data_IF_807342111006
#
_entry.id   IF_807342111006
#
_cell.length_a   1.000
_cell.length_b   1.000
_cell.length_c   1.000
_cell.angle_alpha   90.00
_cell.angle_beta   90.00
_cell.angle_gamma   90.00
#
_symmetry.space_group_name_H-M   'P 1'
#
loop_
_entity.id
_entity.type
_entity.pdbx_description
1 polymer ?
#
# COMPACT_ATOMS: atom_id res chain seq x y z
CA UNK A 4 14.28 36.97 18.76
CA UNK A 5 12.70 37.16 15.23
CA UNK A 6 10.26 34.56 13.72
CA UNK A 7 12.94 33.54 11.19
CA UNK A 8 15.41 32.81 14.02
CA UNK A 9 12.61 30.88 15.76
CA UNK A 10 12.31 28.93 12.46
CA UNK A 11 16.11 28.32 12.52
CA UNK A 12 15.84 27.08 16.13
CA UNK A 13 12.92 24.75 15.22
CA UNK A 14 14.69 23.33 12.12
CA UNK A 15 17.97 23.00 14.10
CA UNK A 16 16.36 21.06 17.01
CA UNK A 17 14.43 18.83 14.56
CA UNK A 18 17.57 18.10 12.52
CA UNK A 19 19.57 17.34 15.73
CA UNK A 20 17.05 14.64 16.76
CA UNK A 21 16.89 13.47 13.12
CA UNK A 22 20.70 12.96 13.07
CA UNK A 23 20.27 10.68 16.12
CA UNK A 24 17.23 8.79 14.76
CA UNK A 25 18.79 8.21 11.32
CA UNK A 26 22.17 7.41 13.04
CA UNK A 27 24.20 10.09 11.20
CA UNK A 28 27.61 9.06 12.63
CA UNK A 29 27.21 5.34 11.76
CA UNK A 30 26.02 6.20 8.23
CA UNK A 31 28.98 8.59 7.80
CA UNK A 32 31.26 5.73 8.94
CA UNK A 33 29.70 3.16 6.57
CA UNK A 34 29.75 5.77 3.75
CA UNK A 35 33.54 6.08 4.27
CA UNK A 36 33.99 2.26 4.15
CA UNK A 37 31.84 1.85 0.99
CA UNK A 38 33.40 4.91 -0.70
CA UNK A 39 36.91 3.54 0.01
CA UNK A 40 35.95 0.22 -1.64
CA UNK A 41 34.51 2.20 -4.60
CA UNK A 42 37.87 4.05 -4.85
CA UNK A 43 39.88 0.77 -4.59
CA UNK A 44 40.28 -0.22 -8.33
CA UNK A 45 39.83 -3.97 -7.57
CA UNK A 46 36.05 -3.46 -7.08
CA UNK A 47 35.49 -2.38 -10.72
CA UNK A 48 36.83 -5.71 -12.03
CA UNK A 49 33.36 -6.84 -10.77
CA UNK A 50 30.84 -4.32 -12.29
CA UNK A 51 27.93 -5.81 -10.28
CA UNK A 52 29.84 -5.41 -6.96
CA UNK A 53 30.81 -1.81 -7.79
CA UNK A 54 27.25 -0.91 -8.92
CA UNK A 55 25.74 -2.38 -5.73
CA UNK A 56 28.26 -0.48 -3.58
CA UNK A 57 27.52 2.65 -5.68
CA UNK A 58 23.82 2.27 -4.83
CA UNK A 59 24.72 1.81 -1.12
CA UNK A 60 26.95 4.93 -1.25
CA UNK A 61 24.21 7.02 -2.95
CA UNK A 62 21.61 5.79 -0.43
CA UNK A 63 23.84 7.06 2.45
CA UNK A 64 24.95 10.30 0.71
CA UNK A 65 21.19 11.04 0.57
CA UNK A 66 21.32 11.10 4.42
CA UNK A 67 24.86 12.07 5.52
CA UNK A 68 25.50 14.87 2.98
CA UNK A 69 21.86 16.04 3.36
CA UNK A 70 22.40 16.48 7.13
CA UNK A 71 25.72 18.27 6.34
CA UNK A 72 23.91 20.62 3.90
CA UNK A 73 21.40 21.23 6.71
CA UNK A 74 24.12 22.00 9.31
CA UNK A 75 26.16 24.23 6.96
CA UNK A 76 23.04 25.96 5.60
CA UNK A 77 21.64 26.83 9.06
CA UNK A 78 24.97 28.53 9.96
CA UNK A 79 25.03 30.41 6.61
CA UNK A 80 21.43 31.63 7.13
CA UNK A 81 22.16 32.77 10.73
CA UNK A 82 25.12 34.83 9.44
CA UNK A 83 23.09 36.32 6.57
CA UNK A 84 20.32 37.36 9.01
CA UNK A 85 22.91 38.80 11.45
CA UNK A 86 24.41 40.84 8.58
CA UNK A 87 20.98 41.78 7.15
CA UNK A 88 19.49 43.08 10.43
CA UNK A 89 22.59 45.11 11.46
CA UNK A 90 23.15 46.54 7.94
CA UNK A 91 19.34 46.97 7.52
CA UNK A 92 19.84 45.22 4.13
CA UNK A 93 16.59 43.23 3.98
CA UNK A 94 17.45 41.88 0.50
CA UNK A 95 19.91 39.59 2.35
CA UNK A 96 17.14 38.88 4.90
CA UNK A 97 14.82 37.61 2.14
CA UNK A 98 17.70 35.57 0.63
CA UNK A 99 18.34 34.02 4.08
CA UNK A 100 14.59 33.31 4.56
CA UNK A 101 14.44 31.63 1.10
CA UNK A 102 17.61 29.59 1.76
CA UNK A 103 16.01 28.55 5.08
CA UNK A 104 12.88 27.53 3.05
CA UNK A 105 15.05 25.31 0.80
CA UNK A 106 16.59 23.83 3.99
CA UNK A 107 13.04 23.25 5.35
CA UNK A 108 12.13 21.46 2.07
CA UNK A 109 15.32 19.31 2.22
CA UNK A 110 14.61 18.54 5.91
CA UNK A 111 11.01 17.52 5.08
CA UNK A 112 12.15 15.31 2.17
CA UNK A 113 14.70 13.62 4.45
CA UNK A 114 12.16 13.18 7.32
CA UNK A 115 9.84 11.56 4.73
CA UNK A 116 12.25 8.53 4.85
CA UNK A 117 10.40 7.51 8.03
CA UNK A 118 6.91 8.35 6.72
CA UNK A 119 7.46 6.12 3.66
CA UNK A 120 6.82 3.13 6.04
CA UNK A 121 4.86 1.44 3.20
CA UNK A 122 4.80 0.50 -0.51
CA UNK A 123 2.92 2.89 -2.86
CA UNK A 124 2.89 5.72 -0.28
CA UNK A 125 2.32 8.65 -2.71
CA UNK A 126 -0.49 6.87 -4.61
CA UNK A 127 -4.28 6.76 -4.59
CA UNK A 128 -5.69 3.51 -3.13
CA UNK A 129 -8.57 1.03 -3.16
CA UNK A 130 -10.38 0.29 0.12
CA UNK A 131 -12.61 -2.69 1.01
CA UNK A 132 -14.77 -1.85 4.03
CA UNK A 133 -16.26 -5.18 5.18
CA UNK A 134 -18.42 -6.22 8.16
CA UNK A 135 -17.39 -9.00 10.55
CA UNK A 136 -19.61 -12.12 10.58
CA UNK A 137 -22.13 -10.63 13.06
CA UNK A 138 -25.15 -9.83 10.84
CA UNK A 139 -26.96 -6.49 11.27
CA UNK A 140 -24.85 -5.67 14.38
CA UNK A 141 -21.55 -5.98 12.47
CA UNK A 142 -23.09 -4.31 9.38
CA UNK A 143 -24.08 -1.34 11.62
CA UNK A 144 -20.38 -0.90 12.60
CA UNK A 145 -19.15 -1.36 9.00
CA UNK A 146 -21.37 1.63 8.12
CA UNK A 147 -19.87 3.73 10.96
CA UNK A 148 -16.45 2.88 9.50
CA UNK A 149 -17.94 3.97 6.13
CA UNK A 150 -19.01 7.32 7.69
CA UNK A 151 -15.58 7.69 9.36
CA UNK A 152 -13.35 6.90 6.35
CA UNK A 153 -15.67 8.77 3.93
CA UNK A 154 -15.65 11.98 6.00
CA UNK A 155 -11.90 11.64 6.60
CA UNK A 156 -11.19 11.17 2.85
CA UNK A 157 -13.63 14.01 1.95
CA UNK A 158 -12.03 16.42 4.47
CA UNK A 159 -8.57 15.47 3.11
CA UNK A 160 -10.12 16.06 -0.37
CA UNK A 161 -9.43 12.47 -1.52
CA UNK A 162 -12.40 11.73 -3.76
CA UNK A 163 -14.45 8.78 -2.47
CA UNK A 164 -15.17 7.00 -5.77
CA UNK A 165 -17.65 4.32 -4.60
CA UNK A 166 -17.04 1.23 -6.79
CA UNK A 167 -19.68 -1.10 -5.29
CA UNK A 168 -21.77 -0.78 -2.08
CA UNK A 169 -23.10 -4.02 -0.52
CA UNK A 170 -25.95 -2.97 1.84
CA UNK A 171 -26.63 -4.69 5.21
CA UNK A 172 -30.02 -6.26 6.14
CA UNK A 173 -32.32 -3.86 8.05
CA UNK A 174 -29.61 -1.16 7.92
CA UNK A 175 -25.80 -0.92 7.76
CA UNK A 176 -23.55 -2.45 5.06
CA UNK A 177 -22.16 -5.92 4.39
CA UNK A 178 -19.35 -4.02 2.64
CA UNK A 179 -18.33 -1.16 0.34
CA UNK A 180 -15.45 -0.93 -2.17
CA UNK A 181 -14.07 2.62 -2.68
CA UNK A 182 -11.18 4.07 -4.70
CA UNK A 183 -9.86 6.67 -2.22
CA UNK A 184 -8.78 8.90 -5.09
CA UNK A 185 -6.27 11.39 -3.64
CA UNK A 186 -2.55 12.16 -3.28
CA UNK A 187 -0.82 10.00 -0.65
CA UNK A 188 -4.19 8.30 0.15
CA UNK A 189 -2.32 4.97 0.28
CA UNK A 190 0.50 6.41 2.45
CA UNK A 191 -1.92 7.93 4.95
CA UNK A 192 -4.71 5.33 5.05
CA UNK A 193 -2.42 2.25 5.23
CA UNK A 194 -1.77 3.24 8.88
CA UNK A 195 -5.52 3.08 9.74
CA UNK A 196 -6.16 -0.31 8.09
CA UNK A 197 -6.83 -3.86 9.44
CA UNK A 198 -9.75 -5.11 11.59
CA UNK A 199 -11.59 -2.84 14.06
CA UNK A 200 -13.53 -3.83 17.22
CA UNK A 201 -16.60 -1.80 18.31
CA UNK A 202 -17.64 -3.00 21.80
CA UNK A 203 -21.23 -1.92 22.68
CA UNK A 204 -24.72 -3.38 23.18
CA UNK A 205 -26.58 -4.75 20.14
CA UNK A 206 -30.10 -3.31 19.64
CA UNK A 207 -30.70 -6.12 17.09
CA UNK A 208 -30.26 -8.79 19.82
CA UNK A 209 -33.40 -9.92 21.75
CA UNK A 210 -32.18 -8.04 24.87
CA UNK A 211 -29.55 -5.38 25.70
CA UNK A 212 -26.71 -7.92 25.28
CA UNK A 213 -23.15 -6.55 25.36
CA UNK A 214 -21.73 -7.40 21.91
CA UNK A 215 -18.67 -6.91 19.72
CA UNK A 216 -19.24 -5.53 16.26
CA UNK A 217 -16.06 -6.46 14.33
CA UNK A 218 -15.53 -4.82 10.92
CA UNK A 219 -12.62 -4.68 8.46
CA UNK A 220 -10.89 -1.98 6.36
CA UNK A 221 -8.35 -3.31 3.82
CA UNK A 222 -6.21 -0.97 1.65
CA UNK A 223 -4.75 -2.19 -1.68
CA UNK A 224 -3.29 -0.62 -4.88
CA UNK A 225 -4.64 -3.24 -7.31
CA UNK A 226 -7.66 -3.62 -9.66
CA UNK A 227 -6.79 -6.96 -11.38
CA UNK A 228 -7.64 -10.43 -9.94
CA UNK A 229 -11.40 -9.88 -10.23
CA UNK A 230 -12.23 -10.71 -13.88
CA UNK A 231 -8.68 -11.84 -14.94
CA UNK A 232 -8.55 -13.73 -18.29
CA UNK A 233 -5.42 -15.49 -19.60
CA UNK A 234 -3.43 -13.87 -22.45
CA UNK A 235 -2.65 -17.43 -23.61
CA UNK A 236 0.79 -17.58 -25.36
CA UNK A 237 -0.26 -20.84 -27.19
CA UNK A 238 2.40 -21.90 -28.43
CA UNK A 239 1.05 -25.50 -28.84
CA UNK A 240 3.36 -28.52 -29.28
CA UNK A 241 1.47 -30.83 -31.68
CA UNK A 242 2.77 -34.17 -30.29
CA UNK A 243 0.57 -36.14 -32.72
CA UNK A 244 2.53 -36.47 -35.11
CA UNK A 245 0.80 -35.67 -38.42
CA UNK A 246 1.77 -34.08 -41.73
CA UNK A 247 -1.02 -31.57 -42.49
CA UNK A 248 -2.08 -31.62 -38.81
CA UNK A 249 -3.81 -28.24 -39.32
CA UNK A 250 -6.24 -29.69 -41.91
CA UNK A 251 -5.77 -32.67 -44.26
CA UNK A 252 -9.54 -33.17 -43.88
CA UNK A 253 -11.37 -36.37 -44.95
CA UNK A 254 -8.21 -38.39 -45.89
CA UNK A 255 -7.37 -40.59 -42.81
CA UNK A 256 -4.39 -40.95 -40.40
CA UNK A 257 -5.11 -38.55 -37.52
CA UNK A 258 -2.62 -40.24 -36.35
CA UNK A 259 -2.94 -42.67 -34.37
CA UNK A 260 -4.79 -40.22 -32.04
CA UNK A 261 -4.39 -36.45 -31.58
CA UNK A 262 -2.31 -35.31 -28.59
CA UNK A 263 -1.40 -31.60 -28.22
CA UNK A 264 0.52 -30.02 -25.30
CA UNK A 265 0.75 -26.38 -24.14
CA UNK A 266 4.43 -25.34 -24.40
CA UNK A 267 4.39 -23.01 -21.30
CA UNK A 268 2.30 -25.05 -18.81
CA UNK A 269 2.88 -28.54 -20.25
CA UNK A 270 -0.89 -29.24 -19.96
CA UNK A 271 -1.92 -32.05 -22.36
CA UNK A 272 -5.05 -32.40 -24.54
CA UNK A 273 -6.10 -35.52 -26.51
CA UNK A 274 -8.77 -36.56 -29.06
CA UNK A 275 -9.54 -39.29 -31.67
CA UNK A 276 -13.18 -38.57 -32.66
CA UNK A 277 -12.35 -38.21 -36.40
CA UNK A 278 -10.39 -39.85 -39.26
CA UNK A 279 -8.21 -36.70 -39.57
CA UNK A 280 -6.73 -34.15 -37.21
CA UNK A 281 -8.92 -31.55 -38.99
CA UNK A 282 -11.97 -32.05 -36.71
CA UNK A 283 -10.07 -33.47 -33.69
CA UNK A 284 -8.18 -30.14 -33.59
CA UNK A 285 -11.44 -28.37 -32.61
CA UNK A 286 -12.03 -30.65 -29.59
CA UNK A 287 -8.34 -30.49 -28.57
CA UNK A 288 -8.47 -26.66 -28.80
CA UNK A 289 -11.62 -26.59 -26.61
CA UNK A 290 -9.85 -28.78 -24.00
CA UNK A 291 -6.78 -26.53 -24.24
CA UNK A 292 -8.65 -23.23 -23.80
CA UNK A 293 -10.88 -24.74 -21.07
CA UNK A 294 -7.99 -26.18 -19.01
CA UNK A 295 -5.80 -23.07 -19.36
CA UNK A 296 -8.65 -20.63 -18.64
CA UNK A 297 -9.61 -22.72 -15.56
CA UNK A 298 -6.33 -21.54 -13.91
CA UNK A 299 -7.70 -17.93 -13.88
CA UNK A 300 -11.43 -18.89 -13.61
CA UNK A 301 -10.44 -19.84 -10.04
CA UNK A 302 -8.97 -16.42 -9.29
CA UNK A 303 -12.19 -14.42 -9.81
CA UNK A 304 -12.24 -14.04 -6.00
CA UNK A 305 -8.85 -12.69 -4.72
CA UNK A 306 -9.88 -9.02 -4.15
CA UNK A 307 -13.20 -10.65 -3.06
CA UNK A 308 -11.22 -12.22 -0.15
CA UNK A 309 -10.88 -8.80 1.55
CA UNK A 310 -14.35 -7.78 0.95
CA UNK A 311 -14.90 -11.39 2.06
CA UNK A 312 -16.60 -14.57 0.81
CA UNK A 313 -17.75 -17.14 3.44
CA UNK A 314 -16.28 -15.17 6.37
CA UNK A 315 -15.94 -17.44 9.45
CA UNK A 316 -18.03 -16.64 12.58
CA UNK A 317 -17.08 -14.03 15.24
CA UNK A 318 -15.09 -15.36 18.18
CA UNK A 319 -14.93 -12.04 20.09
CA UNK A 320 -11.27 -12.49 21.21
CA UNK A 321 -8.99 -9.74 19.83
CA UNK A 322 -7.79 -6.31 21.05
CA UNK A 323 -6.75 -4.60 17.75
CA UNK A 324 -8.15 -1.10 16.93
CA UNK A 325 -10.63 -1.07 19.82
CA UNK A 326 -13.64 1.25 20.23
CA UNK A 327 -15.21 1.02 23.70
CA UNK A 328 -17.75 3.74 22.84
CA UNK A 329 -19.84 2.76 25.91
CA UNK A 330 -16.98 4.19 28.08
CA UNK A 331 -16.00 6.73 25.33
CA UNK A 332 -12.54 5.11 25.01
CA UNK A 333 -10.84 4.20 21.68
CA UNK A 334 -7.31 2.67 21.42
CA UNK A 335 -4.81 1.56 18.74
CA UNK A 336 -1.94 -0.76 19.79
CA UNK A 337 0.89 0.28 17.39
CA UNK A 338 1.05 3.93 18.46
CA UNK A 339 0.06 3.37 22.13
CA UNK A 340 -2.53 6.20 21.64
CA UNK A 341 -5.70 5.89 23.68
CA UNK A 342 -8.22 8.66 22.84
CA UNK A 343 -11.46 9.83 24.49
CA UNK A 344 -12.97 12.01 21.74
CA UNK A 345 -15.15 9.38 20.06
CA UNK A 346 -17.14 12.13 18.32
CA UNK A 347 -14.11 13.75 16.63
CA UNK A 348 -12.53 10.51 15.38
CA UNK A 349 -15.94 9.17 14.21
CA UNK A 350 -16.40 12.55 12.41
CA UNK A 351 -12.92 12.57 10.80
CA UNK A 352 -9.95 12.64 13.22
CA UNK A 353 -8.33 9.28 12.29
CA UNK A 354 -5.63 11.93 11.69
CA UNK A 355 -4.41 11.53 15.32
CA UNK A 356 -3.64 7.82 14.79
CA UNK A 357 -2.36 8.40 11.24
CA UNK A 358 0.00 11.22 12.32
CA UNK A 359 1.13 9.17 15.37
CA UNK A 360 1.78 6.13 13.12
CA UNK A 361 3.85 8.21 10.66
CA UNK A 362 5.75 9.89 13.55
CA UNK A 363 6.65 6.41 14.86
CA UNK A 364 7.25 5.12 11.29
CA UNK A 365 4.42 2.53 11.17
#
# INVERSE_FOLDING_TARGET
>A
MFEINPVNNRIQDLTERSDVLRGYLDYDAKKERLEEVNAELEQPDVWNEPERAQALGKERSSLEAVVDTLDQMKQGLEDVSGLLELAVEADDEETFNEAVAELDALEEKLAQLEFRRMFSGEYDSADCYLDIQAGSGGTEAQDWASMLERMYLRWAESRGFKTEIIEESEGEVAGIKSVTIKISGDYAYGWLRTETGVHRLVRKSPFDSGGRRHTSFSSAFVYPEVDDDIDIEINPADLRIDVYRASGAGGQHVNRTESAVRITHIPTGIVTQCQNDRSQHKNKDQAMKQMKAKLYEVEMQKKNAEKQAMEDNKSDIGWGSQIRSYVLDDSRIKDLRTGVETRNTQAVLDGSLDQFIEASLKAGL
#
